data_IF_758310201121
#
_entry.id   IF_758310201121
#
_cell.length_a   1.000
_cell.length_b   1.000
_cell.length_c   1.000
_cell.angle_alpha   90.00
_cell.angle_beta   90.00
_cell.angle_gamma   90.00
#
_symmetry.space_group_name_H-M   'P 1'
#
loop_
_entity.id
_entity.type
_entity.pdbx_description
1 polymer ?
#
# COMPACT_ATOMS: atom_id res chain seq x y z
N UNK A 1 12.52 29.77 -43.61
CA UNK A 1 12.13 31.40 -43.94
C UNK A 1 10.67 31.13 -42.94
N UNK A 2 10.78 31.86 -41.77
CA UNK A 2 9.72 31.47 -40.61
C UNK A 2 7.79 32.49 -41.22
N UNK A 3 7.24 31.55 -41.46
CA UNK A 3 5.83 32.32 -41.99
C UNK A 3 4.82 32.54 -40.80
N UNK A 4 4.41 34.02 -40.89
CA UNK A 4 3.17 34.09 -39.80
C UNK A 4 2.02 34.36 -40.61
N UNK A 5 0.83 34.28 -40.00
CA UNK A 5 -0.45 34.69 -40.16
C UNK A 5 -1.07 36.05 -41.09
N UNK A 6 0.14 36.75 -40.33
CA UNK A 6 0.00 38.34 -40.72
C UNK A 6 1.03 38.75 -39.88
N UNK A 7 1.07 40.08 -41.06
CA UNK A 7 2.17 41.22 -40.43
C UNK A 7 2.54 41.89 -39.01
N UNK A 8 0.89 41.48 -38.40
CA UNK A 8 0.77 41.94 -36.85
C UNK A 8 0.99 40.96 -36.04
N UNK A 9 1.93 41.01 -34.90
CA UNK A 9 2.28 40.31 -33.75
C UNK A 9 2.90 40.41 -32.64
N UNK A 10 2.77 40.36 -31.59
CA UNK A 10 3.75 40.01 -30.68
C UNK A 10 4.87 39.13 -30.24
N UNK A 11 5.87 39.24 -30.36
CA UNK A 11 6.75 38.13 -30.13
C UNK A 11 7.18 38.20 -28.20
N UNK A 12 6.80 37.41 -27.51
CA UNK A 12 7.50 37.46 -26.31
C UNK A 12 8.78 36.41 -26.50
N UNK A 13 9.70 36.97 -25.46
CA UNK A 13 11.40 36.54 -25.41
C UNK A 13 10.69 36.15 -23.71
N UNK A 14 11.32 34.61 -23.53
CA UNK A 14 11.50 34.39 -21.68
C UNK A 14 12.83 33.87 -21.56
N UNK A 15 13.97 34.59 -20.78
CA UNK A 15 15.32 34.20 -20.29
C UNK A 15 14.83 33.12 -19.32
N UNK A 16 15.31 31.91 -19.51
CA UNK A 16 15.20 30.84 -18.58
C UNK A 16 16.43 30.90 -17.71
N UNK A 17 17.21 31.07 -17.84
CA UNK A 17 18.72 31.13 -16.97
C UNK A 17 18.49 31.90 -15.85
N UNK A 18 17.93 33.59 -16.05
CA UNK A 18 17.79 35.02 -15.36
C UNK A 18 16.62 34.88 -15.08
N UNK A 19 15.49 34.34 -15.43
CA UNK A 19 13.92 34.16 -15.24
C UNK A 19 13.48 35.74 -15.52
N UNK A 20 14.00 36.00 -16.63
CA UNK A 20 13.61 37.66 -17.23
C UNK A 20 12.84 37.27 -18.66
N UNK A 21 11.08 38.14 -18.59
CA UNK A 21 10.73 38.29 -19.95
C UNK A 21 10.59 39.56 -19.64
N UNK A 22 9.97 40.00 -21.61
CA UNK A 22 10.16 41.00 -22.60
C UNK A 22 8.92 40.61 -23.63
N UNK A 23 8.40 41.67 -23.51
CA UNK A 23 7.48 41.60 -25.26
C UNK A 23 7.66 42.61 -26.05
N UNK A 24 7.89 42.41 -27.56
CA UNK A 24 8.51 43.09 -28.78
C UNK A 24 7.43 42.73 -29.51
N UNK A 25 6.48 44.22 -30.19
CA UNK A 25 5.57 43.87 -31.45
C UNK A 25 4.26 45.03 -31.52
N UNK A 26 3.27 44.56 -32.24
CA UNK A 26 2.45 45.19 -32.59
C UNK A 26 0.95 45.04 -31.38
N UNK A 27 1.05 46.15 -30.78
CA UNK A 27 -0.31 46.33 -29.35
C UNK A 27 -1.58 46.93 -30.24
N UNK A 28 -2.54 46.41 -30.03
CA UNK A 28 -3.67 46.88 -30.03
C UNK A 28 -4.70 47.62 -28.24
N UNK A 29 -4.94 48.50 -28.04
CA UNK A 29 -5.40 49.02 -27.40
C UNK A 29 -6.36 48.09 -26.29
N UNK A 30 -5.58 48.06 -24.81
CA UNK A 30 -5.67 47.34 -23.59
C UNK A 30 -4.78 45.78 -24.02
N UNK A 31 -4.34 45.58 -24.98
CA UNK A 31 -3.10 44.10 -24.68
C UNK A 31 -1.97 44.23 -24.22
N UNK A 32 -1.26 45.26 -24.09
CA UNK A 32 -0.33 45.87 -23.70
C UNK A 32 -0.26 46.03 -21.64
N UNK A 33 -1.24 46.17 -21.62
CA UNK A 33 -1.87 46.20 -19.89
C UNK A 33 -1.75 44.75 -20.03
N UNK A 34 -2.54 43.82 -20.41
CA UNK A 34 -3.10 42.61 -20.16
C UNK A 34 -2.08 41.49 -20.20
N UNK A 35 -0.99 41.51 -21.27
CA UNK A 35 -0.12 41.25 -21.45
C UNK A 35 0.99 41.08 -19.92
N UNK A 36 1.43 42.13 -19.75
CA UNK A 36 1.99 42.88 -18.25
C UNK A 36 1.38 41.78 -16.80
N UNK A 37 0.26 42.20 -16.76
CA UNK A 37 -0.40 41.23 -15.68
C UNK A 37 -0.25 39.81 -16.06
N UNK A 38 -0.71 39.33 -17.37
CA UNK A 38 -0.69 37.67 -17.50
C UNK A 38 0.77 36.94 -17.20
N UNK A 39 1.97 37.85 -17.77
CA UNK A 39 3.13 37.15 -17.85
C UNK A 39 3.73 37.03 -16.27
N UNK A 40 3.58 38.47 -15.52
CA UNK A 40 4.27 38.42 -14.31
C UNK A 40 3.18 37.39 -13.44
N UNK A 41 2.01 36.44 -13.54
CA UNK A 41 0.96 35.65 -13.21
C UNK A 41 1.55 34.36 -13.50
N UNK A 42 2.60 34.11 -14.72
CA UNK A 42 2.69 32.79 -15.65
C UNK A 42 3.63 32.70 -15.31
N UNK A 43 5.28 33.79 -14.94
CA UNK A 43 6.16 33.22 -14.42
C UNK A 43 6.18 33.47 -13.12
N UNK A 44 5.39 33.50 -12.18
CA UNK A 44 5.57 33.52 -10.60
C UNK A 44 4.64 31.89 -10.19
N UNK A 45 3.53 31.64 -11.48
CA UNK A 45 2.96 30.42 -11.08
C UNK A 45 2.49 29.32 -12.10
N UNK A 46 3.42 29.39 -12.92
CA UNK A 46 3.12 28.25 -14.08
C UNK A 46 4.42 26.79 -13.95
N UNK A 47 3.19 26.10 -13.60
CA UNK A 47 4.26 24.56 -12.89
C UNK A 47 5.38 24.23 -13.76
N UNK A 48 5.34 24.54 -14.99
CA UNK A 48 7.21 24.20 -15.53
C UNK A 48 7.71 24.48 -15.54
N UNK A 49 8.05 26.20 -15.07
CA UNK A 49 8.46 27.27 -14.01
C UNK A 49 9.18 26.44 -13.17
N UNK A 50 8.18 26.29 -12.42
CA UNK A 50 8.50 26.13 -11.61
C UNK A 50 9.25 24.35 -11.04
N UNK A 51 8.89 23.88 -12.19
CA UNK A 51 10.18 22.05 -12.29
C UNK A 51 11.40 22.73 -12.29
N UNK A 52 11.52 23.56 -13.62
CA UNK A 52 12.99 24.08 -14.10
C UNK A 52 13.27 24.83 -12.78
N UNK A 53 13.05 25.45 -12.11
CA UNK A 53 13.72 25.83 -10.90
C UNK A 53 14.28 24.71 -9.89
N UNK A 54 13.10 24.26 -9.48
CA UNK A 54 13.54 23.35 -8.49
C UNK A 54 14.68 22.13 -8.84
N UNK A 55 14.40 22.07 -10.46
CA UNK A 55 16.14 21.11 -10.88
C UNK A 55 16.90 21.66 -10.62
N UNK A 56 16.99 23.43 -10.68
CA UNK A 56 18.37 24.25 -10.74
C UNK A 56 18.82 23.82 -9.59
N UNK A 57 17.38 24.15 -8.29
CA UNK A 57 18.09 24.50 -6.98
C UNK A 57 18.70 23.16 -6.58
N UNK A 58 17.82 21.92 -6.96
CA UNK A 58 18.59 20.17 -6.78
C UNK A 58 20.09 20.32 -7.25
N UNK A 59 19.90 20.97 -8.50
CA UNK A 59 21.30 21.03 -9.35
C UNK A 59 22.40 21.41 -8.01
N UNK A 60 22.05 22.52 -7.64
CA UNK A 60 23.02 23.38 -7.11
C UNK A 60 23.21 23.09 -6.06
N UNK A 61 22.35 22.38 -4.90
CA UNK A 61 22.10 21.65 -3.73
C UNK A 61 21.60 22.98 -2.69
N UNK A 62 20.93 23.81 -3.01
CA UNK A 62 20.63 24.77 -2.20
C UNK A 62 18.51 23.84 -1.86
N UNK A 63 18.63 24.16 -0.48
CA UNK A 63 17.26 24.05 -0.02
C UNK A 63 17.03 25.43 0.92
N UNK A 64 15.63 25.92 0.44
CA UNK A 64 14.66 26.36 1.20
C UNK A 64 13.77 25.60 1.53
N UNK A 65 13.18 26.03 3.10
CA UNK A 65 12.03 26.00 3.72
C UNK A 65 10.84 26.75 2.86
N UNK A 66 10.42 26.65 1.64
CA UNK A 66 9.26 26.73 1.57
C UNK A 66 7.89 26.45 1.70
N UNK A 67 7.12 27.05 2.27
CA UNK A 67 5.89 25.98 2.81
C UNK A 67 5.08 24.86 1.68
N UNK A 68 5.28 23.71 2.04
CA UNK A 68 4.72 22.87 0.62
C UNK A 68 3.58 22.05 1.71
N UNK A 69 2.60 21.83 0.76
CA UNK A 69 1.63 21.44 0.98
C UNK A 69 1.90 19.98 2.04
N UNK A 70 1.40 19.74 3.17
CA UNK A 70 1.49 18.49 4.54
C UNK A 70 1.48 17.48 4.02
N UNK A 71 2.02 16.45 3.65
CA UNK A 71 2.27 14.95 3.40
C UNK A 71 0.75 14.32 4.18
N UNK A 72 0.59 13.27 3.49
CA UNK A 72 -0.49 12.64 4.20
C UNK A 72 -0.29 11.83 5.05
N UNK A 73 -0.63 12.21 6.38
CA UNK A 73 -0.13 11.49 7.93
C UNK A 73 -0.92 11.28 8.62
N UNK A 74 -1.13 10.62 10.01
CA UNK A 74 -2.42 9.95 10.72
C UNK A 74 -3.11 11.31 10.97
N UNK A 75 -2.36 12.26 11.06
CA UNK A 75 -3.30 13.36 11.68
C UNK A 75 -4.21 14.21 10.60
N UNK A 76 -4.18 14.02 9.14
CA UNK A 76 -4.87 14.81 8.04
C UNK A 76 -5.65 13.32 7.46
N UNK A 77 -5.79 12.16 8.04
CA UNK A 77 -5.72 10.85 7.14
C UNK A 77 -7.70 10.98 6.76
N UNK A 78 -8.32 11.83 7.70
CA UNK A 78 -9.34 12.41 7.45
C UNK A 78 -10.10 12.86 6.01
N UNK A 79 -8.99 13.48 5.29
CA UNK A 79 -9.17 14.63 4.29
C UNK A 79 -9.08 13.03 3.11
N UNK A 80 -8.90 12.33 3.14
CA UNK A 80 -8.91 11.02 2.20
C UNK A 80 -10.47 10.91 1.84
N UNK A 81 -12.03 10.82 2.45
CA UNK A 81 -13.19 10.91 2.51
C UNK A 81 -13.76 12.45 2.24
N UNK A 82 -13.32 13.20 1.59
CA UNK A 82 -13.48 14.22 1.32
C UNK A 82 -14.53 14.04 0.05
N UNK A 83 -15.33 15.44 -0.14
CA UNK A 83 -15.92 15.09 -1.75
C UNK A 83 -15.31 15.30 -3.12
N UNK A 84 -13.61 15.32 -3.10
CA UNK A 84 -12.76 15.47 -4.14
C UNK A 84 -12.56 14.30 -4.42
N UNK A 85 -12.15 13.67 -5.79
CA UNK A 85 -11.90 12.93 -6.21
C UNK A 85 -9.98 12.69 -6.03
N UNK A 86 -10.09 11.75 -5.17
CA UNK A 86 -8.49 11.44 -4.54
C UNK A 86 -7.89 10.08 -5.26
N UNK A 87 -6.79 10.00 -5.73
CA UNK A 87 -5.88 8.64 -5.93
C UNK A 87 -4.69 8.38 -5.21
N UNK A 88 -4.79 7.52 -4.79
CA UNK A 88 -3.13 6.70 -4.32
C UNK A 88 -2.40 6.06 -5.96
N UNK A 89 -1.59 6.45 -6.13
CA UNK A 89 -0.68 5.84 -6.60
C UNK A 89 0.29 4.72 -6.09
N UNK A 90 0.65 4.24 -6.57
CA UNK A 90 1.71 2.56 -5.88
C UNK A 90 2.16 2.00 -6.88
N UNK A 91 3.29 2.55 -7.03
CA UNK A 91 4.12 1.95 -8.27
C UNK A 91 5.14 1.04 -7.67
N UNK A 92 5.38 0.22 -6.54
CA UNK A 92 5.68 -0.53 -5.94
C UNK A 92 6.08 -2.25 -6.74
N UNK A 93 4.91 -2.50 -7.45
CA UNK A 93 4.94 -3.58 -8.12
C UNK A 93 4.96 -3.71 -9.80
N UNK A 94 5.85 -2.52 -10.18
CA UNK A 94 5.60 -1.87 -11.44
C UNK A 94 6.79 -2.85 -11.96
N UNK A 95 8.26 -2.86 -11.33
CA UNK A 95 9.16 -3.45 -12.17
C UNK A 95 9.33 -4.56 -11.02
N UNK A 96 9.20 -5.59 -11.12
CA UNK A 96 9.43 -6.98 -10.48
C UNK A 96 10.57 -8.02 -11.07
N UNK A 97 11.42 -8.74 -10.22
CA UNK A 97 12.17 -9.51 -10.93
C UNK A 97 11.94 -10.62 -10.18
N UNK A 98 11.98 -12.24 -11.02
CA UNK A 98 13.16 -13.40 -10.41
C UNK A 98 14.57 -13.68 -10.01
N UNK A 99 14.90 -13.70 -8.86
CA UNK A 99 16.54 -13.57 -9.10
C UNK A 99 16.77 -15.05 -9.21
N UNK A 100 18.16 -15.39 -10.48
CA UNK A 100 18.22 -16.85 -10.54
C UNK A 100 19.78 -16.79 -10.16
N UNK A 101 20.62 -17.21 -9.68
CA UNK A 101 22.14 -18.09 -9.68
C UNK A 101 22.62 -18.65 -10.31
N UNK A 102 23.69 -18.16 -11.37
CA UNK A 102 24.00 -19.01 -12.17
C UNK A 102 25.04 -19.88 -11.69
N UNK A 103 25.53 -21.32 -12.49
CA UNK A 103 26.24 -22.23 -12.11
C UNK A 103 27.54 -21.93 -11.73
N UNK A 104 28.15 -20.29 -12.33
CA UNK A 104 29.20 -19.51 -11.75
C UNK A 104 29.27 -18.46 -10.48
N UNK A 105 27.82 -18.63 -10.20
CA UNK A 105 27.43 -18.43 -8.35
C UNK A 105 26.90 -16.82 -8.92
N UNK A 106 26.94 -16.17 -10.01
CA UNK A 106 26.60 -15.10 -10.33
C UNK A 106 24.85 -14.54 -10.29
N UNK A 107 24.57 -13.29 -9.59
CA UNK A 107 23.25 -13.20 -8.97
C UNK A 107 22.64 -12.58 -10.59
N UNK A 108 21.52 -12.92 -11.44
CA UNK A 108 20.79 -12.95 -12.76
C UNK A 108 19.76 -12.64 -12.41
N UNK A 109 19.07 -11.44 -12.78
CA UNK A 109 17.75 -11.04 -13.00
C UNK A 109 16.58 -11.65 -13.73
N UNK A 110 15.39 -12.02 -13.97
CA UNK A 110 14.38 -11.74 -15.28
C UNK A 110 13.43 -10.84 -14.39
N UNK A 111 12.65 -9.91 -15.63
CA UNK A 111 12.37 -9.19 -14.95
C UNK A 111 10.26 -10.41 -15.44
N UNK A 112 9.78 -9.73 -14.50
CA UNK A 112 8.01 -10.66 -14.41
C UNK A 112 7.11 -9.40 -14.65
N UNK A 113 6.09 -9.74 -15.18
CA UNK A 113 4.78 -8.85 -15.47
C UNK A 113 4.52 -8.20 -13.81
N UNK A 114 4.47 -6.65 -13.88
CA UNK A 114 3.95 -6.25 -13.00
C UNK A 114 2.76 -5.31 -13.10
N UNK A 115 2.40 -4.29 -12.48
CA UNK A 115 1.02 -3.33 -11.85
C UNK A 115 1.28 -2.44 -11.67
N UNK A 116 0.58 -1.75 -12.07
CA UNK A 116 0.75 0.34 -11.25
C UNK A 116 -0.86 -0.35 -10.35
N UNK A 117 -0.99 0.31 -9.17
CA UNK A 117 -2.17 0.21 -8.51
C UNK A 117 -2.51 1.96 -8.42
N UNK A 118 -3.70 2.02 -9.17
CA UNK A 118 -4.32 3.39 -8.84
C UNK A 118 -5.86 3.55 -8.14
N UNK A 119 -5.99 4.09 -7.22
CA UNK A 119 -6.84 3.70 -6.37
C UNK A 119 -7.43 4.66 -5.77
N UNK A 120 -9.40 4.94 -5.52
CA UNK A 120 -9.75 5.73 -4.91
C UNK A 120 -10.04 5.35 -3.47
N UNK A 121 -9.70 5.84 -2.48
CA UNK A 121 -10.03 5.37 -0.79
C UNK A 121 -11.61 5.63 -0.63
N UNK A 122 -12.60 6.67 -1.63
CA UNK A 122 -13.95 6.55 -0.93
C UNK A 122 -14.76 5.73 -1.84
N UNK A 123 -14.32 5.57 -2.83
CA UNK A 123 -15.23 4.44 -3.67
C UNK A 123 -15.04 3.31 -3.76
N UNK A 124 -13.60 2.72 -3.52
CA UNK A 124 -13.25 1.11 -3.54
C UNK A 124 -12.74 1.19 -5.04
N UNK A 125 -12.66 2.21 -5.98
CA UNK A 125 -12.43 1.59 -7.43
C UNK A 125 -11.03 1.78 -7.29
N UNK A 126 -10.53 0.46 -8.07
CA UNK A 126 -8.62 0.39 -7.91
C UNK A 126 -9.02 0.09 -10.09
N UNK A 127 -8.08 1.32 -10.16
CA UNK A 127 -7.31 0.94 -12.28
C UNK A 127 -6.09 0.34 -11.42
N UNK A 128 -6.49 -1.21 -12.06
CA UNK A 128 -5.01 -1.88 -11.82
C UNK A 128 -4.08 -1.76 -13.08
N UNK A 129 -3.07 -1.34 -14.15
CA UNK A 129 -2.68 -0.94 -15.01
C UNK A 129 -1.17 -2.40 -15.07
N UNK A 130 -1.79 -3.15 -15.74
CA UNK A 130 -0.55 -4.47 -15.87
C UNK A 130 0.47 -3.92 -16.99
N UNK A 131 1.35 -4.22 -16.51
CA UNK A 131 2.80 -3.72 -17.15
C UNK A 131 3.19 -5.39 -17.54
N UNK A 132 3.19 -5.41 -18.34
CA UNK A 132 4.09 -6.76 -19.38
C UNK A 132 5.33 -6.52 -19.50
N UNK A 133 6.14 -7.68 -19.48
CA UNK A 133 7.77 -7.90 -19.51
C UNK A 133 8.02 -7.32 -21.00
N UNK A 134 7.28 -7.14 -21.92
CA UNK A 134 7.86 -6.39 -23.24
C UNK A 134 8.22 -5.07 -23.00
N UNK A 135 8.00 -4.45 -22.11
CA UNK A 135 8.08 -3.17 -21.88
C UNK A 135 9.25 -2.78 -21.55
N UNK A 136 10.13 -4.01 -21.02
CA UNK A 136 11.15 -3.65 -20.60
C UNK A 136 12.40 -4.14 -21.28
N UNK A 137 11.85 -5.09 -22.42
CA UNK A 137 12.78 -5.34 -23.29
C UNK A 137 13.83 -4.63 -23.99
N UNK A 138 14.96 -4.61 -24.48
CA UNK A 138 16.07 -3.73 -25.04
C UNK A 138 16.21 -2.30 -24.05
N UNK A 139 15.79 -2.42 -22.77
CA UNK A 139 15.79 -1.06 -21.92
C UNK A 139 16.71 -1.23 -21.00
N UNK A 140 17.53 0.00 -20.62
CA UNK A 140 19.00 0.04 -19.54
C UNK A 140 17.86 1.11 -18.42
N UNK A 141 18.60 1.11 -17.15
CA UNK A 141 18.22 1.30 -16.09
C UNK A 141 16.28 1.32 -15.50
N UNK A 142 15.93 0.45 -15.67
CA UNK A 142 14.79 -0.35 -15.27
C UNK A 142 14.12 0.31 -14.11
N UNK A 143 14.50 0.54 -13.43
CA UNK A 143 13.95 1.04 -11.82
C UNK A 143 13.38 2.47 -12.20
N UNK A 144 14.46 3.80 -12.88
CA UNK A 144 14.19 4.27 -13.37
C UNK A 144 13.12 4.53 -14.04
N UNK A 145 13.45 4.11 -15.31
CA UNK A 145 12.00 3.59 -16.34
C UNK A 145 10.66 3.57 -15.67
N UNK A 146 10.49 2.34 -14.28
CA UNK A 146 9.32 1.75 -14.21
C UNK A 146 9.22 3.56 -13.56
N UNK A 147 9.27 4.17 -13.29
CA UNK A 147 8.84 5.44 -12.23
C UNK A 147 8.01 6.46 -13.08
N UNK A 148 9.08 6.77 -14.83
CA UNK A 148 8.22 7.17 -15.65
C UNK A 148 7.31 6.50 -16.37
N UNK A 149 7.32 5.13 -16.68
CA UNK A 149 6.28 4.60 -17.32
C UNK A 149 5.13 4.59 -16.11
N UNK A 150 5.45 4.54 -15.10
CA UNK A 150 3.62 5.28 -14.65
C UNK A 150 3.44 6.24 -14.06
N UNK A 151 4.04 7.04 -14.05
CA UNK A 151 3.43 8.81 -14.46
C UNK A 151 3.02 8.55 -15.86
N UNK A 152 3.38 7.78 -16.75
CA UNK A 152 2.91 8.34 -18.17
C UNK A 152 1.43 7.75 -18.38
N UNK A 153 1.70 6.16 -17.51
CA UNK A 153 0.30 5.40 -17.71
C UNK A 153 -0.62 6.17 -16.88
N UNK A 154 -0.50 6.70 -15.54
CA UNK A 154 -1.31 7.39 -14.81
C UNK A 154 -1.60 8.77 -15.73
N UNK A 155 -0.91 9.81 -16.12
CA UNK A 155 -1.39 10.37 -17.07
C UNK A 155 -2.06 10.56 -18.57
N UNK A 156 -2.34 9.25 -18.82
CA UNK A 156 -3.01 8.76 -20.04
C UNK A 156 -4.03 8.59 -19.32
N UNK A 157 -4.37 7.95 -18.06
CA UNK A 157 -5.69 7.41 -17.92
C UNK A 157 -6.47 8.50 -17.08
N UNK A 158 -5.76 9.70 -16.85
CA UNK A 158 -6.50 10.88 -16.16
C UNK A 158 -6.88 11.69 -17.59
N UNK A 159 -6.01 11.94 -18.68
CA UNK A 159 -6.70 12.04 -20.11
C UNK A 159 -7.68 11.52 -20.69
N UNK A 160 -8.01 10.00 -20.44
CA UNK A 160 -9.24 9.32 -20.82
C UNK A 160 -10.62 9.47 -19.91
N UNK A 161 -10.76 9.80 -18.85
CA UNK A 161 -11.36 10.55 -18.34
C UNK A 161 -11.95 11.67 -18.47
N UNK A 162 -13.58 11.76 -18.00
CA UNK A 162 -14.39 13.22 -18.54
C UNK A 162 -13.58 14.14 -17.02
N UNK A 163 -13.60 15.39 -17.24
CA UNK A 163 -13.15 16.58 -16.30
C UNK A 163 -13.90 16.51 -15.00
N UNK A 164 -15.38 15.62 -14.88
CA UNK A 164 -16.21 15.69 -13.71
C UNK A 164 -15.64 14.47 -12.93
N UNK A 165 -14.32 13.51 -13.50
CA UNK A 165 -14.32 12.41 -12.74
C UNK A 165 -12.38 12.38 -12.56
N UNK A 166 -12.19 13.56 -13.32
CA UNK A 166 -10.80 13.62 -13.27
C UNK A 166 -10.42 13.77 -11.64
N UNK A 167 -8.85 13.71 -11.20
CA UNK A 167 -8.90 13.76 -9.69
C UNK A 167 -7.83 14.89 -9.75
N UNK A 168 -8.83 15.71 -8.30
CA UNK A 168 -8.33 17.02 -7.28
C UNK A 168 -6.67 16.89 -6.91
N UNK A 169 -6.83 15.26 -6.71
CA UNK A 169 -5.62 14.86 -5.85
C UNK A 169 -4.98 13.60 -6.32
N UNK A 170 -3.25 13.78 -6.06
CA UNK A 170 -2.95 12.04 -6.34
C UNK A 170 -1.76 12.26 -4.98
N UNK A 171 -2.19 11.15 -4.06
CA UNK A 171 -0.70 10.75 -3.50
C UNK A 171 -0.09 9.79 -3.98
N UNK A 172 1.12 9.86 -3.98
CA UNK A 172 1.78 8.81 -4.12
C UNK A 172 2.52 8.26 -2.82
N UNK A 173 2.22 7.00 -2.77
CA UNK A 173 3.25 6.22 -1.43
C UNK A 173 4.77 6.16 -1.71
N UNK A 174 5.54 6.47 -2.66
CA UNK A 174 6.92 6.51 -2.76
C UNK A 174 7.09 7.96 -3.01
N UNK A 175 8.18 8.65 -2.28
CA UNK A 175 8.64 9.76 -2.99
C UNK A 175 9.36 10.35 -4.13
N UNK A 176 10.06 8.91 -4.83
CA UNK A 176 10.33 8.72 -6.12
C UNK A 176 9.63 8.85 -7.33
N UNK A 177 8.29 9.20 -6.74
CA UNK A 177 7.10 8.91 -8.06
C UNK A 177 6.30 10.87 -8.08
N UNK A 178 6.98 11.49 -7.09
CA UNK A 178 6.84 13.00 -7.05
C UNK A 178 7.22 13.63 -8.51
N UNK A 179 8.76 13.74 -8.49
CA UNK A 179 9.50 14.47 -10.12
C UNK A 179 8.63 13.64 -10.94
N UNK A 180 8.20 12.46 -11.67
CA UNK A 180 7.84 11.73 -12.74
C UNK A 180 6.53 12.44 -13.06
N UNK A 181 5.70 12.43 -11.72
CA UNK A 181 4.16 12.89 -12.32
C UNK A 181 4.01 14.33 -12.51
N UNK A 182 5.02 15.25 -11.50
CA UNK A 182 4.91 16.98 -11.70
C UNK A 182 5.32 16.97 -13.19
N UNK A 183 6.30 16.06 -13.94
CA UNK A 183 6.52 16.19 -15.60
C UNK A 183 5.62 16.08 -16.28
N UNK A 184 4.48 14.96 -16.04
CA UNK A 184 3.52 14.05 -17.05
C UNK A 184 1.98 14.83 -16.53
N UNK A 185 2.45 15.51 -15.55
CA UNK A 185 0.88 15.94 -15.17
C UNK A 185 1.01 18.04 -14.90
N UNK A 186 1.89 18.43 -16.08
CA UNK A 186 1.95 19.70 -16.92
C UNK A 186 0.68 20.43 -17.26
N UNK A 187 -0.07 19.32 -18.00
CA UNK A 187 -1.01 19.64 -18.88
C UNK A 187 -2.70 19.82 -17.78
N UNK A 188 -1.94 19.48 -16.51
CA UNK A 188 -3.16 19.26 -15.50
C UNK A 188 -3.08 20.22 -13.76
N UNK A 189 -3.04 21.26 -14.19
CA UNK A 189 -1.92 22.42 -13.41
C UNK A 189 -3.24 22.37 -11.92
N UNK A 190 -4.55 21.63 -12.12
CA UNK A 190 -5.27 21.82 -11.10
C UNK A 190 -5.12 20.40 -10.13
N UNK A 191 -4.41 19.50 -10.35
CA UNK A 191 -4.12 18.38 -9.57
C UNK A 191 -3.31 18.32 -8.69
N UNK A 192 -3.68 17.98 -7.39
CA UNK A 192 -2.42 18.23 -6.58
C UNK A 192 -1.72 16.96 -6.41
N UNK A 193 -0.30 16.89 -6.59
CA UNK A 193 0.61 16.12 -6.30
C UNK A 193 0.91 15.89 -4.75
N UNK A 194 0.78 15.34 -3.92
CA UNK A 194 1.35 15.06 -2.98
C UNK A 194 1.74 13.63 -2.23
N UNK A 195 2.77 13.73 -1.49
CA UNK A 195 3.63 12.84 -0.70
C UNK A 195 2.82 12.27 0.21
N UNK A 196 2.76 10.51 0.28
CA UNK A 196 2.37 9.97 2.14
C UNK A 196 3.74 9.79 3.06
N UNK A 197 3.38 10.27 3.89
CA UNK A 197 4.41 9.54 5.26
C UNK A 197 3.98 8.60 5.75
N UNK A 198 2.47 8.01 5.40
CA UNK A 198 2.23 6.68 5.85
C UNK A 198 2.76 5.52 4.98
N UNK A 199 3.43 4.58 5.30
CA UNK A 199 3.85 3.45 4.80
C UNK A 199 2.53 2.21 4.27
N UNK A 200 1.57 2.76 3.12
CA UNK A 200 0.34 1.84 3.24
C UNK A 200 1.07 0.87 2.42
N UNK A 201 0.47 -0.53 2.61
CA UNK A 201 0.81 -2.40 2.21
C UNK A 201 -0.28 -2.42 1.06
N UNK A 202 -0.56 -0.91 0.04
CA UNK A 202 -0.70 -1.65 -0.85
C UNK A 202 -0.61 -2.62 -2.05
N UNK A 203 1.26 -3.18 -1.68
CA UNK A 203 2.39 -3.82 -2.05
C UNK A 203 1.61 -5.31 -2.15
N UNK A 204 0.97 -5.53 -0.77
CA UNK A 204 0.34 -7.06 -0.72
C UNK A 204 -1.04 -7.07 -1.40
N UNK A 205 -1.24 -6.44 -2.02
CA UNK A 205 -2.63 -6.44 -3.23
C UNK A 205 -2.10 -7.81 -3.92
N UNK A 206 -1.06 -7.67 -4.68
CA UNK A 206 -0.96 -8.99 -5.38
C UNK A 206 -0.34 -10.23 -4.62
N UNK A 207 -0.80 -10.32 -3.62
CA UNK A 207 -0.49 -11.77 -2.89
C UNK A 207 -1.83 -12.26 -2.73
N UNK A 208 -2.94 -11.61 -3.36
CA UNK A 208 -4.66 -12.08 -3.74
C UNK A 208 -4.37 -12.82 -4.83
N UNK A 209 -4.87 -13.44 -4.69
CA UNK A 209 -4.68 -14.80 -5.67
C UNK A 209 -5.62 -14.23 -7.30
N UNK A 210 -6.60 -13.65 -7.32
CA UNK A 210 -6.99 -12.80 -8.52
C UNK A 210 -6.26 -11.78 -8.85
N UNK A 211 -5.75 -10.69 -8.25
CA UNK A 211 -4.93 -10.12 -8.94
C UNK A 211 -3.33 -10.49 -9.25
N UNK A 212 -2.72 -11.89 -8.55
CA UNK A 212 -1.42 -11.81 -9.13
C UNK A 212 -1.85 -13.33 -10.37
N UNK A 213 -2.65 -13.82 -10.10
CA UNK A 213 -3.07 -14.41 -11.80
C UNK A 213 -2.92 -13.70 -12.94
N UNK A 214 -4.14 -12.92 -12.34
CA UNK A 214 -4.24 -12.29 -13.66
C UNK A 214 -3.42 -11.19 -14.44
N UNK A 215 -2.10 -10.67 -13.43
CA UNK A 215 -1.04 -10.33 -13.54
C UNK A 215 0.04 -11.14 -14.21
N UNK A 216 -0.10 -12.35 -13.82
CA UNK A 216 1.05 -13.53 -14.57
C UNK A 216 0.24 -13.98 -15.63
N UNK A 217 -0.82 -14.33 -15.98
CA UNK A 217 -1.49 -15.06 -17.06
C UNK A 217 -1.62 -13.36 -17.89
N UNK A 218 -1.22 -12.48 -17.92
CA UNK A 218 -1.21 -11.78 -18.96
C UNK A 218 -0.76 -11.40 -20.30
N UNK A 219 -1.14 -11.57 -21.41
CA UNK A 219 -0.21 -11.44 -22.47
C UNK A 219 0.28 -10.58 -23.00
N UNK A 220 -0.29 -9.20 -22.41
CA UNK A 220 -0.44 -7.65 -23.06
C UNK A 220 -0.29 -6.86 -21.93
N UNK A 221 0.30 -5.52 -21.92
CA UNK A 221 -0.52 -4.66 -21.04
C UNK A 221 -1.89 -3.84 -21.57
N UNK A 222 -2.32 -4.31 -19.86
CA UNK A 222 -3.78 -4.03 -19.91
C UNK A 222 -4.76 -3.10 -18.67
N UNK A 223 -5.45 -2.57 -19.02
CA UNK A 223 -6.13 -1.95 -18.07
C UNK A 223 -7.20 -3.00 -17.55
N UNK A 224 -7.20 -2.99 -16.08
CA UNK A 224 -8.38 -3.81 -15.65
C UNK A 224 -9.44 -2.59 -13.87
N UNK A 225 -9.97 -2.69 -14.54
CA UNK A 225 -11.28 -2.10 -13.10
C UNK A 225 -11.81 -2.83 -12.26
N UNK A 226 -11.68 -2.67 -10.89
CA UNK A 226 -12.36 -3.54 -10.25
C UNK A 226 -12.60 -2.43 -9.05
N UNK A 227 -13.73 -2.73 -8.12
CA UNK A 227 -14.25 -2.40 -7.13
C UNK A 227 -13.31 -2.69 -5.84
N UNK A 228 -12.15 -2.74 -5.10
CA UNK A 228 -11.58 -3.48 -4.37
C UNK A 228 -12.64 -3.50 -3.05
N UNK A 229 -13.02 -2.58 -2.90
CA UNK A 229 -14.61 -2.97 -1.35
C UNK A 229 -15.61 -3.99 -1.92
N UNK A 230 -15.35 -4.31 -2.89
CA UNK A 230 -16.99 -5.48 -3.49
C UNK A 230 -18.32 -4.10 -2.84
N UNK A 231 -18.80 -5.20 -2.09
CA UNK A 231 -20.30 -4.41 -1.39
C UNK A 231 -20.11 -3.72 -0.17
N UNK A 232 -19.37 -3.05 0.52
CA UNK A 232 -18.91 -2.85 1.69
C UNK A 232 -19.88 -2.01 2.21
N UNK A 233 -19.32 -0.59 0.94
CA UNK A 233 -20.31 0.33 1.29
C UNK A 233 -21.88 0.71 1.25
N UNK A 234 -21.95 -0.66 0.76
CA UNK A 234 -23.64 -0.66 1.17
C UNK A 234 -24.07 -0.71 2.84
N UNK A 235 -23.13 -1.31 3.55
CA UNK A 235 -23.39 -1.74 5.29
C UNK A 235 -22.40 -0.53 5.81
N UNK A 236 -21.34 -0.04 5.06
CA UNK A 236 -19.93 0.46 6.04
C UNK A 236 -19.95 1.60 5.66
N UNK A 237 -19.37 2.90 6.13
CA UNK A 237 -19.18 4.16 5.72
C UNK A 237 -17.71 3.97 4.65
N UNK A 238 -17.21 4.59 3.47
CA UNK A 238 -15.73 4.40 3.23
C UNK A 238 -14.89 4.92 4.25
N UNK A 239 -14.98 5.81 5.03
CA UNK A 239 -13.95 5.40 6.04
C UNK A 239 -13.06 3.87 6.58
N UNK A 240 -14.24 3.30 6.81
CA UNK A 240 -14.44 1.97 7.78
C UNK A 240 -14.33 0.89 6.76
N UNK A 241 -14.31 0.61 5.27
CA UNK A 241 -14.15 0.35 4.41
C UNK A 241 -12.40 0.29 4.01
N UNK A 242 -12.10 1.63 3.85
CA UNK A 242 -10.72 1.53 3.59
C UNK A 242 -9.57 1.22 5.14
N UNK A 243 -10.15 1.34 6.22
CA UNK A 243 -9.68 0.81 7.22
C UNK A 243 -9.50 -0.68 7.08
N UNK A 244 -10.48 -1.37 6.99
CA UNK A 244 -10.87 -2.75 7.20
C UNK A 244 -9.77 -3.32 5.96
N UNK A 245 -9.48 -2.62 4.68
CA UNK A 245 -8.97 -2.68 3.52
C UNK A 245 -7.13 -2.48 3.94
N UNK A 246 -7.08 -1.67 4.46
CA UNK A 246 -5.87 -1.99 5.31
C UNK A 246 -5.33 -2.34 5.60
N UNK A 247 -6.67 -3.04 6.93
CA UNK A 247 -5.80 -4.21 7.96
C UNK A 247 -6.01 -5.00 7.41
N UNK A 248 -6.71 -6.02 6.01
CA UNK A 248 -6.06 -6.73 5.54
C UNK A 248 -4.86 -6.95 4.90
N UNK A 249 -4.49 -5.98 4.14
CA UNK A 249 -3.58 -5.69 3.31
C UNK A 249 -2.11 -5.81 4.15
N UNK A 250 -2.28 -5.10 5.49
CA UNK A 250 -1.09 -5.13 6.48
C UNK A 250 -1.13 -6.22 7.00
N UNK A 251 -1.99 -7.38 6.87
CA UNK A 251 -2.45 -8.52 7.91
C UNK A 251 -1.05 -9.09 6.90
N UNK A 252 -1.63 -9.68 5.62
CA UNK A 252 -1.14 -10.08 4.07
C UNK A 252 0.18 -9.89 3.96
N UNK A 253 0.71 -8.45 4.23
CA UNK A 253 1.92 -7.57 4.39
C UNK A 253 3.19 -8.56 5.03
N UNK A 254 2.48 -9.09 6.29
CA UNK A 254 3.26 -9.52 7.65
C UNK A 254 3.26 -11.33 7.61
N UNK A 255 2.05 -11.79 7.35
CA UNK A 255 2.02 -13.06 7.12
C UNK A 255 0.74 -13.17 6.69
N UNK A 256 0.72 -13.84 5.02
CA UNK A 256 0.04 -14.35 4.45
C UNK A 256 -0.32 -15.74 4.44
N UNK A 257 0.14 -16.47 5.05
CA UNK A 257 -0.61 -18.09 5.39
C UNK A 257 -1.76 -17.79 6.51
N UNK A 258 -0.88 -17.18 7.40
CA UNK A 258 -2.08 -16.96 8.28
C UNK A 258 -3.23 -16.20 8.28
N UNK A 259 -2.83 -14.87 7.37
CA UNK A 259 -4.46 -14.35 7.01
C UNK A 259 -5.53 -14.86 6.50
N UNK A 260 -4.70 -15.58 4.90
CA UNK A 260 -5.74 -16.66 4.34
C UNK A 260 -6.93 -17.10 4.93
N UNK A 261 -6.14 -17.56 6.06
CA UNK A 261 -6.74 -18.81 7.29
C UNK A 261 -8.08 -17.75 8.13
N UNK A 262 -7.70 -16.84 8.60
CA UNK A 262 -8.50 -15.68 9.40
C UNK A 262 -10.06 -15.63 8.19
N UNK A 263 -9.08 -15.08 6.71
CA UNK A 263 -10.39 -14.26 6.24
C UNK A 263 -11.39 -15.74 5.52
N UNK A 264 -10.89 -16.67 6.12
CA UNK A 264 -11.53 -18.28 5.50
C UNK A 264 -12.22 -18.89 6.65
N UNK A 265 -13.00 -18.34 7.98
CA UNK A 265 -13.27 -18.81 9.31
C UNK A 265 -14.21 -20.24 9.10
N UNK A 266 -14.87 -20.19 7.98
CA UNK A 266 -15.50 -21.38 8.38
C UNK A 266 -15.19 -22.31 6.57
N UNK A 267 -15.28 -23.34 6.36
CA UNK A 267 -15.10 -24.43 5.04
C UNK A 267 -16.36 -23.63 3.71
N UNK A 268 -17.58 -23.14 4.69
CA UNK A 268 -18.78 -22.76 3.29
C UNK A 268 -18.68 -20.96 3.05
N UNK A 269 -17.45 -20.87 3.70
CA UNK A 269 -16.99 -18.93 3.02
C UNK A 269 -16.50 -19.40 1.50
N UNK A 270 -17.41 -18.58 0.84
CA UNK A 270 -17.43 -18.53 -0.33
C UNK A 270 -17.15 -16.90 -0.79
N UNK A 271 -16.34 -16.75 -1.81
CA UNK A 271 -15.95 -15.64 -2.32
C UNK A 271 -16.98 -15.81 -3.62
N UNK A 272 -18.04 -14.64 -3.75
CA UNK A 272 -18.30 -14.29 -5.07
C UNK A 272 -17.38 -14.45 -6.42
N UNK A 273 -17.82 -14.77 -7.35
CA UNK A 273 -17.06 -14.38 -8.86
C UNK A 273 -16.62 -13.49 -9.09
N UNK A 274 -17.58 -12.47 -8.90
CA UNK A 274 -17.18 -10.45 -9.45
C UNK A 274 -16.18 -10.19 -8.18
N UNK A 275 -16.33 -10.41 -6.81
CA UNK A 275 -16.02 -10.49 -5.76
C UNK A 275 -14.39 -10.53 -5.44
N UNK A 276 -13.91 -9.78 -4.53
CA UNK A 276 -12.22 -9.89 -4.20
C UNK A 276 -12.23 -10.82 -3.07
N UNK A 277 -12.93 -10.30 -1.96
CA UNK A 277 -13.04 -10.83 -0.40
C UNK A 277 -14.00 -11.56 -0.34
N UNK A 278 -13.97 -12.46 0.92
CA UNK A 278 -14.91 -13.27 1.17
C UNK A 278 -16.07 -12.75 1.74
N UNK A 279 -17.78 -13.30 1.45
CA UNK A 279 -18.70 -13.27 1.80
C UNK A 279 -18.91 -13.21 3.03
N UNK A 280 -19.07 -12.56 3.79
CA UNK A 280 -19.02 -12.50 5.33
C UNK A 280 -20.05 -11.45 5.62
N UNK A 281 -20.61 -11.80 6.71
CA UNK A 281 -21.84 -10.82 7.42
C UNK A 281 -21.15 -10.08 8.65
N UNK A 282 -21.39 -8.90 8.87
CA UNK A 282 -21.05 -7.54 9.66
C UNK A 282 -20.82 -8.30 10.99
N UNK A 283 -21.07 -8.76 11.57
CA UNK A 283 -20.50 -9.82 13.18
C UNK A 283 -18.93 -10.90 12.83
N UNK A 284 -19.65 -11.21 11.30
CA UNK A 284 -18.24 -12.11 11.52
C UNK A 284 -17.03 -11.45 10.71
N UNK A 285 -17.46 -9.89 10.36
CA UNK A 285 -16.16 -9.17 9.84
C UNK A 285 -15.71 -8.35 11.20
N UNK A 286 -16.53 -8.00 12.51
CA UNK A 286 -15.73 -7.87 13.32
C UNK A 286 -15.52 -9.03 14.08
N UNK A 287 -15.17 -9.74 14.12
CA UNK A 287 -14.62 -10.89 14.16
C UNK A 287 -13.34 -11.06 14.12
N UNK A 288 -13.54 -11.48 12.77
CA UNK A 288 -11.98 -11.83 11.24
C UNK A 288 -11.05 -9.84 11.64
N UNK A 289 -11.32 -8.95 11.52
CA UNK A 289 -11.00 -7.42 12.06
C UNK A 289 -9.95 -7.95 13.22
N UNK A 290 -10.92 -7.88 14.47
CA UNK A 290 -10.05 -8.18 15.33
C UNK A 290 -8.79 -9.17 15.32
N UNK A 291 -8.83 -10.47 14.84
CA UNK A 291 -7.92 -11.04 14.47
C UNK A 291 -6.85 -10.43 13.82
N UNK A 292 -6.66 -10.09 12.79
CA UNK A 292 -6.06 -9.19 11.54
C UNK A 292 -5.31 -8.52 12.44
N UNK A 293 -5.92 -7.70 13.20
CA UNK A 293 -5.26 -6.66 14.40
C UNK A 293 -4.27 -6.93 15.18
N UNK A 294 -4.90 -8.46 15.77
CA UNK A 294 -4.24 -9.18 16.75
C UNK A 294 -2.70 -9.91 16.07
N UNK A 295 -2.96 -10.01 14.93
CA UNK A 295 -2.40 -10.76 14.17
C UNK A 295 -0.36 -9.73 13.62
N UNK A 296 -1.05 -8.69 13.41
CA UNK A 296 -0.24 -7.08 13.22
C UNK A 296 0.32 -6.54 14.39
N UNK A 297 -0.52 -6.88 15.54
CA UNK A 297 0.07 -6.03 16.65
C UNK A 297 1.42 -7.50 17.72
N UNK A 298 1.00 -8.67 17.39
CA UNK A 298 1.90 -9.81 18.00
C UNK A 298 3.05 -10.00 16.97
N UNK A 299 3.20 -9.41 15.79
CA UNK A 299 4.28 -9.71 14.68
C UNK A 299 5.07 -8.02 15.04
N UNK A 300 4.41 -6.94 15.39
CA UNK A 300 5.19 -5.93 15.84
C UNK A 300 5.97 -5.95 17.21
N UNK A 301 5.03 -6.09 18.04
CA UNK A 301 5.57 -6.55 19.87
C UNK A 301 7.38 -8.30 19.63
N UNK A 302 6.46 -8.82 18.44
CA UNK A 302 7.46 -10.08 18.92
C UNK A 302 9.23 -9.26 18.28
N UNK A 303 8.72 -8.80 17.04
CA UNK A 303 9.91 -7.82 16.40
C UNK A 303 10.57 -6.51 17.06
N UNK A 304 10.10 -5.90 17.48
CA UNK A 304 10.57 -4.48 18.72
C UNK A 304 10.87 -5.27 20.27
N UNK A 305 10.48 -6.36 20.71
CA UNK A 305 10.21 -7.27 21.64
C UNK A 305 9.61 -5.86 22.76
N UNK A 306 8.57 -5.62 22.20
CA UNK A 306 7.25 -4.76 23.29
C UNK A 306 5.78 -5.41 23.61
N UNK A 307 5.56 -5.29 24.37
CA UNK A 307 4.51 -5.86 25.37
C UNK A 307 3.20 -4.92 24.65
N UNK A 308 2.20 -5.54 23.14
CA UNK A 308 1.11 -4.95 23.00
C UNK A 308 0.18 -4.80 23.53
N UNK A 309 0.09 -4.84 24.99
CA UNK A 309 -0.79 -4.40 26.14
C UNK A 309 -0.99 -3.15 26.39
N UNK A 310 1.00 -2.19 26.62
CA UNK A 310 1.30 -1.05 26.91
C UNK A 310 0.91 -0.31 25.56
N UNK A 311 0.45 -0.63 24.29
CA UNK A 311 0.36 0.13 23.62
C UNK A 311 -1.00 0.96 23.34
N UNK A 312 -0.94 2.51 23.23
CA UNK A 312 -2.20 3.15 22.91
C UNK A 312 -2.38 3.14 21.61
N UNK A 313 -3.95 3.72 21.70
CA UNK A 313 -4.47 3.58 20.52
C UNK A 313 -4.22 4.64 19.46
N UNK A 314 -3.82 5.84 19.58
CA UNK A 314 -2.79 6.38 18.36
C UNK A 314 -1.47 5.47 18.12
N UNK A 315 -0.95 4.91 19.04
CA UNK A 315 0.28 3.69 18.41
C UNK A 315 -0.05 2.92 17.56
N UNK A 316 -1.50 2.17 18.15
CA UNK A 316 -1.94 1.25 17.41
C UNK A 316 -2.13 1.12 16.11
N UNK A 317 -2.44 2.24 15.54
CA UNK A 317 -3.11 2.60 14.79
C UNK A 317 -1.85 3.00 13.59
N UNK A 318 -1.02 4.01 14.47
CA UNK A 318 0.33 4.48 13.25
C UNK A 318 1.02 2.99 12.82
N UNK A 319 1.16 2.00 14.01
CA UNK A 319 1.30 0.65 13.54
C UNK A 319 0.74 0.08 12.24
N UNK A 320 -0.08 0.27 12.06
CA UNK A 320 -1.56 -0.54 11.00
C UNK A 320 -1.63 0.35 9.94
N UNK A 321 -1.41 2.10 10.20
CA UNK A 321 -0.92 2.42 8.96
C UNK A 321 0.60 2.76 8.64
N UNK A 322 1.20 2.21 9.30
CA UNK A 322 2.93 1.66 8.69
C UNK A 322 3.47 3.19 9.26
N UNK A 323 3.47 4.13 10.04
CA UNK A 323 4.13 5.14 10.54
C UNK A 323 5.14 4.47 10.98
N UNK A 324 6.66 5.41 11.15
CA UNK A 324 7.64 4.73 11.84
C UNK A 324 7.09 5.67 13.86
N UNK A 325 7.97 4.77 14.32
CA UNK A 325 6.76 4.77 15.66
C UNK A 325 8.57 4.70 16.66
N UNK A 326 8.64 5.23 17.83
CA UNK A 326 9.23 4.96 18.51
C UNK A 326 9.02 3.93 19.70
N UNK A 327 10.53 3.13 19.46
CA UNK A 327 8.76 1.94 20.76
C UNK A 327 8.97 2.33 21.84
N UNK A 328 7.93 2.09 22.66
CA UNK A 328 7.59 2.66 23.96
C UNK A 328 8.50 2.29 25.16
N UNK A 329 8.92 3.15 26.02
CA UNK A 329 10.07 3.00 26.98
C UNK A 329 9.58 2.33 28.13
N UNK A 330 10.99 1.11 28.52
CA UNK A 330 10.79 0.40 29.43
C UNK A 330 10.22 0.71 30.80
N UNK A 331 9.68 1.52 31.58
CA UNK A 331 9.12 2.48 32.52
C UNK A 331 7.80 2.68 32.29
N UNK A 332 7.34 3.12 31.06
CA UNK A 332 5.80 2.88 30.80
C UNK A 332 5.42 1.26 30.55
N UNK A 333 6.10 0.42 30.09
CA UNK A 333 6.09 -0.57 30.40
C UNK A 333 5.61 -1.62 31.48
N UNK A 334 6.34 -1.37 32.36
CA UNK A 334 6.51 -1.65 33.43
C UNK A 334 5.34 -0.91 34.17
N UNK A 335 5.23 0.13 33.91
CA UNK A 335 3.65 0.90 34.38
C UNK A 335 2.48 0.33 33.86
N UNK A 336 2.33 -0.11 32.26
CA UNK A 336 1.45 -0.65 32.27
C UNK A 336 0.98 -1.98 32.70
N UNK A 337 2.18 -2.89 33.20
CA UNK A 337 2.01 -4.35 33.38
C UNK A 337 1.67 -4.10 35.39
N UNK A 338 2.13 -3.01 36.07
CA UNK A 338 1.22 -3.33 37.05
C UNK A 338 0.08 -2.85 37.08
N UNK A 339 -0.59 -2.03 36.42
CA UNK A 339 -1.84 -1.58 36.37
C UNK A 339 -2.90 -2.83 35.72
N UNK A 340 -2.13 -3.76 34.91
CA UNK A 340 -3.05 -4.73 34.40
C UNK A 340 -2.63 -5.91 35.84
N UNK A 341 -2.07 -6.00 35.81
CA UNK A 341 -1.97 -6.66 37.46
C UNK A 341 -2.69 -6.11 38.38
N UNK A 342 -3.14 -5.06 38.74
CA UNK A 342 -4.03 -4.57 39.58
C UNK A 342 -5.33 -4.86 38.98
N UNK A 343 -5.99 -4.71 37.83
CA UNK A 343 -7.09 -4.94 36.78
C UNK A 343 -7.35 -6.44 37.42
N UNK A 344 -6.40 -7.30 37.09
CA UNK A 344 -6.48 -8.80 37.41
C UNK A 344 -6.87 -9.42 38.70
N UNK A 345 -5.92 -8.63 39.85
CA UNK A 345 -6.38 -8.88 41.24
C UNK A 345 -7.76 -8.23 41.68
N UNK A 346 -8.67 -7.49 40.83
CA UNK A 346 -9.73 -6.97 41.25
C UNK A 346 -10.77 -7.89 40.77
N UNK A 347 -10.40 -8.82 39.46
CA UNK A 347 -11.36 -9.61 39.24
C UNK A 347 -11.59 -11.02 38.91
N UNK A 348 -11.11 -11.47 40.72
CA UNK A 348 -10.68 -13.01 41.37
C UNK A 348 -12.52 -12.69 41.12
N UNK A 349 -13.19 -13.57 40.17
CA UNK A 349 -14.30 -14.30 40.46
C UNK A 349 -14.00 -16.03 40.66
N UNK A 350 -14.55 -16.42 41.69
CA UNK A 350 -14.26 -17.40 42.05
C UNK A 350 -15.44 -18.32 41.25
N UNK A 351 -15.41 -19.37 40.50
CA UNK A 351 -16.65 -20.17 39.81
C UNK A 351 -16.97 -20.77 40.80
N UNK A 352 -18.03 -21.27 41.28
CA UNK A 352 -18.32 -22.02 42.06
C UNK A 352 -19.51 -22.88 41.90
N UNK A 353 -18.74 -24.41 41.06
CA UNK A 353 -19.73 -25.46 40.49
C UNK A 353 -20.56 -26.51 41.41
N UNK A 354 -21.82 -26.66 41.23
CA UNK A 354 -22.25 -27.60 41.95
C UNK A 354 -22.21 -28.93 41.60
N UNK A 355 -21.97 -30.31 41.84
CA UNK A 355 -21.73 -31.56 40.83
C UNK A 355 -22.44 -32.47 42.39
N UNK A 356 -23.18 -33.47 41.89
CA UNK A 356 -23.14 -34.69 42.64
C UNK A 356 -22.66 -35.98 42.24
N UNK A 357 -21.86 -36.50 43.00
CA UNK A 357 -21.15 -37.89 43.58
C UNK A 357 -21.78 -39.08 43.01
N UNK A 358 -21.46 -40.11 42.34
CA UNK A 358 -21.90 -41.27 42.19
C UNK A 358 -23.16 -42.20 42.84
N UNK A 359 -22.85 -41.69 44.55
CA UNK A 359 -23.66 -42.12 45.92
C UNK A 359 -25.19 -41.21 45.82
N UNK A 360 -25.01 -39.42 45.02
CA UNK A 360 -26.17 -39.01 45.14
C UNK A 360 -26.10 -37.67 46.22
N UNK A 361 -24.52 -37.68 46.63
CA UNK A 361 -24.45 -36.30 47.90
C UNK A 361 -24.06 -35.09 46.95
N UNK A 362 -24.09 -34.08 47.27
CA UNK A 362 -23.93 -33.02 46.73
C UNK A 362 -22.29 -32.45 47.25
N UNK A 363 -21.77 -32.43 46.25
CA UNK A 363 -20.14 -31.73 45.86
C UNK A 363 -20.44 -30.33 45.57
N UNK A 364 -19.93 -29.21 46.34
CA UNK A 364 -19.55 -27.69 45.75
C UNK A 364 -18.04 -27.85 45.78
N UNK A 365 -17.69 -27.47 44.52
CA UNK A 365 -16.16 -26.54 44.03
C UNK A 365 -16.22 -25.52 44.04
N UNK A 366 -15.54 -25.35 44.61
CA UNK A 366 -14.96 -23.83 44.31
C UNK A 366 -13.68 -23.46 44.14
N UNK A 367 -13.31 -23.23 42.57
CA UNK A 367 -12.09 -23.07 41.67
C UNK A 367 -11.61 -21.80 42.11
N UNK A 368 -10.39 -21.39 42.24
CA UNK A 368 -10.20 -19.73 42.62
C UNK A 368 -8.62 -20.17 41.96
N UNK A 369 -8.24 -20.60 40.87
CA UNK A 369 -6.91 -21.15 40.05
C UNK A 369 -7.74 -20.83 38.76
N UNK A 370 -7.18 -19.88 37.73
CA UNK A 370 -7.55 -19.71 36.08
C UNK A 370 -6.53 -21.24 35.36
N UNK A 371 -5.61 -21.93 35.99
CA UNK A 371 -4.37 -22.85 35.60
C UNK A 371 -5.51 -23.71 35.50
N UNK A 372 -6.50 -24.45 35.39
CA UNK A 372 -7.03 -25.64 35.31
C UNK A 372 -8.20 -25.50 33.93
N UNK A 373 -8.11 -24.09 33.67
CA UNK A 373 -9.27 -23.69 32.50
C UNK A 373 -8.07 -23.83 31.22
N UNK A 374 -7.06 -24.25 30.81
CA UNK A 374 -6.22 -24.66 30.08
C UNK A 374 -6.78 -26.28 29.27
N UNK A 375 -7.91 -25.98 28.70
CA UNK A 375 -8.19 -27.03 27.83
C UNK A 375 -7.25 -27.77 27.14
N UNK A 376 -7.39 -28.93 27.46
CA UNK A 376 -6.07 -29.93 27.02
C UNK A 376 -6.95 -30.33 25.45
N UNK A 377 -7.16 -29.81 23.94
CA UNK A 377 -7.46 -30.01 23.08
C UNK A 377 -6.87 -31.24 22.61
N UNK A 378 -6.72 -32.21 22.96
CA UNK A 378 -6.13 -33.51 22.61
C UNK A 378 -6.53 -33.97 20.70
N UNK A 379 -7.39 -32.88 20.16
CA UNK A 379 -8.09 -33.59 18.87
C UNK A 379 -6.44 -33.10 17.58
N UNK A 380 -6.46 -33.74 16.94
CA UNK A 380 -5.52 -33.67 15.82
C UNK A 380 -5.96 -32.96 15.00
N UNK A 381 -6.16 -31.13 14.92
CA UNK A 381 -6.63 -30.24 14.32
C UNK A 381 -6.63 -30.58 12.72
N UNK A 382 -6.61 -31.46 12.36
CA UNK A 382 -6.44 -31.95 10.40
C UNK A 382 -7.58 -31.08 9.78
N UNK A 383 -8.41 -29.99 10.07
CA UNK A 383 -9.23 -29.30 9.47
C UNK A 383 -8.36 -28.05 9.26
N UNK A 384 -7.66 -27.72 10.04
CA UNK A 384 -6.85 -26.51 10.34
C UNK A 384 -5.69 -26.20 9.56
N UNK A 385 -5.03 -28.08 9.75
CA UNK A 385 -4.34 -28.15 8.37
C UNK A 385 -4.17 -28.31 7.09
N UNK A 386 -5.40 -29.03 6.82
CA UNK A 386 -5.92 -29.21 5.26
C UNK A 386 -6.56 -27.61 4.68
N UNK A 387 -6.59 -26.76 4.93
CA UNK A 387 -7.14 -25.30 4.98
C UNK A 387 -5.32 -24.46 4.74
N UNK A 388 -4.52 -24.88 5.77
CA UNK A 388 -3.26 -24.59 5.71
C UNK A 388 -2.49 -25.28 4.54
N UNK A 389 -3.18 -26.16 3.83
CA UNK A 389 -1.67 -27.14 3.21
C UNK A 389 -2.45 -26.68 1.23
N UNK A 390 -3.46 -25.95 1.16
CA UNK A 390 -3.63 -25.12 0.63
C UNK A 390 -2.77 -24.63 -0.15
N UNK A 391 -2.09 -23.80 0.89
CA UNK A 391 -1.08 -22.39 0.45
C UNK A 391 0.25 -22.92 0.68
N UNK A 392 0.34 -24.11 0.44
CA UNK A 392 2.04 -25.05 0.40
C UNK A 392 2.88 -24.36 -0.59
N UNK A 393 1.76 -23.79 -2.12
CA UNK A 393 2.94 -23.82 -2.75
C UNK A 393 3.15 -22.27 -3.17
N UNK A 394 2.37 -21.36 -1.99
CA UNK A 394 3.67 -20.05 -1.78
C UNK A 394 4.61 -20.38 -1.07
N UNK A 395 5.38 -21.66 -0.44
CA UNK A 395 6.70 -21.59 -0.04
C UNK A 395 7.87 -22.16 -0.84
N UNK A 396 7.04 -22.62 -2.44
CA UNK A 396 8.07 -22.80 -3.81
C UNK A 396 8.93 -21.16 -4.23
N UNK A 397 8.00 -19.82 -3.64
CA UNK A 397 9.15 -18.51 -4.21
C UNK A 397 10.31 -18.68 -3.82
N UNK A 398 10.38 -18.98 -2.11
CA UNK A 398 11.79 -19.12 -1.66
C UNK A 398 12.39 -20.29 -1.18
N UNK A 399 12.94 -21.23 -2.06
CA UNK A 399 14.16 -22.20 -1.94
C UNK A 399 14.95 -22.47 -1.62
N UNK A 400 15.77 -22.42 -0.52
CA UNK A 400 17.24 -22.61 0.37
C UNK A 400 17.68 -24.16 -0.18
N UNK A 401 18.84 -24.09 -1.21
CA UNK A 401 19.51 -25.32 -1.40
C UNK A 401 20.93 -24.97 -0.59
N UNK A 402 20.96 -26.04 0.41
CA UNK A 402 22.39 -26.02 1.23
C UNK A 402 23.34 -26.61 -0.14
N UNK A 403 24.47 -25.63 0.07
CA UNK A 403 25.37 -25.67 -1.19
C UNK A 403 27.01 -25.93 -0.38
N UNK A 404 27.26 -27.17 -0.15
CA UNK A 404 28.84 -27.20 0.37
C UNK A 404 29.25 -27.36 -0.54
N UNK A 405 30.66 -27.72 -0.70
CA UNK A 405 32.00 -27.98 -1.54
C UNK A 405 31.84 -29.32 -2.78
N UNK A 406 31.84 -28.94 -3.85
CA UNK A 406 31.50 -30.01 -4.59
C UNK A 406 33.12 -31.40 -4.58
N UNK A 407 32.22 -32.04 -4.27
CA UNK A 407 33.45 -32.94 -4.31
C UNK A 407 33.65 -34.09 -5.57
N UNK A 408 34.45 -34.04 -6.11
CA UNK A 408 34.87 -34.93 -7.57
C UNK A 408 34.26 -36.37 -7.64
N UNK A 409 34.11 -37.16 -6.35
CA UNK A 409 33.85 -38.07 -6.17
C UNK A 409 32.19 -38.62 -5.59
N UNK A 410 31.87 -37.17 -5.41
CA UNK A 410 30.34 -37.50 -5.13
C UNK A 410 29.25 -37.98 -6.59
N UNK A 411 28.30 -38.03 -6.15
CA UNK A 411 27.30 -38.39 -6.73
C UNK A 411 26.41 -36.71 -6.68
N UNK A 412 25.91 -36.34 -7.85
CA UNK A 412 24.81 -35.05 -7.54
C UNK A 412 23.82 -35.46 -7.91
N UNK A 413 22.71 -34.78 -7.43
CA UNK A 413 21.12 -35.55 -7.92
C UNK A 413 20.36 -34.23 -8.17
N UNK A 414 20.56 -34.05 -9.40
CA UNK A 414 19.83 -33.20 -10.12
C UNK A 414 17.77 -33.45 -9.91
N UNK A 415 17.11 -32.56 -8.94
CA UNK A 415 15.81 -32.33 -8.69
C UNK A 415 15.34 -31.51 -9.85
N UNK A 416 14.00 -32.24 -10.65
CA UNK A 416 13.54 -31.44 -11.81
C UNK A 416 12.62 -30.60 -10.71
N UNK A 417 12.17 -29.83 -11.22
CA UNK A 417 11.75 -28.32 -11.14
C UNK A 417 9.92 -28.30 -11.60
N UNK A 418 9.25 -28.65 -12.13
CA UNK A 418 8.14 -28.78 -12.65
C UNK A 418 7.91 -27.36 -12.31
N UNK A 419 7.67 -26.17 -13.52
CA UNK A 419 7.13 -25.05 -13.08
C UNK A 419 5.89 -24.77 -13.43
#
# INVERSE_FOLDING_TARGET
>A
MTIYPSPTGVLLAVDLAYNLYSGYGNWFPGCKPLMQQAMAKIMKANPALYVLRERIRKGLQLYSSEPTEPYLSSQNYGELFSNQIIWFVDDTNVYRVTIHKTFEGNLTTKPINGAIFIFNPRTGQLFLKIIHTSVWAGQKRLGQLAKWKTAEEVAALIRSLPVEEQPKQIIVTRKGMLDPLEVHLLDFPNIVIKGSELQLPFQACLKVEKFGDLILKATEPQMVLFNIYDDWLNTITSYTAFSRLILILRALHVSNDRTKIILRPDGETTTQPHHIWPSLADEQWLKVEVQLKDLILGDYGKKNNVNVASLTQSEIRDIILGMEISAPSLQRQQVAEIEQQAREQSQLTSVTTKTVNKHGDEMVVTTTSQYEQHSFASKTDWRVRAISATNLHLRTNHIYVTSDDIKETGFTFAVSCMV
#
